data_IF_495392457990
#
_entry.id   IF_495392457990
#
_cell.length_a   1.000
_cell.length_b   1.000
_cell.length_c   1.000
_cell.angle_alpha   90.00
_cell.angle_beta   90.00
_cell.angle_gamma   90.00
#
_symmetry.space_group_name_H-M   'P 1'
#
loop_
_entity.id
_entity.type
_entity.pdbx_description
1 polymer ?
2 branched ?
3 non-polymer ?
4 water ?
#
# COMPACT_ATOMS: atom_id res chain seq x y z
N UNK A 1 -6.27 -16.12 -9.95
CA UNK A 1 -5.67 -14.77 -9.75
C UNK A 1 -6.76 -13.70 -9.73
N UNK A 2 -6.40 -12.50 -9.27
CA UNK A 2 -7.25 -11.32 -9.37
C UNK A 2 -6.79 -10.42 -10.52
N UNK A 3 -7.70 -9.57 -10.99
CA UNK A 3 -7.39 -8.58 -12.02
C UNK A 3 -6.95 -7.27 -11.39
N UNK A 4 -5.86 -6.72 -11.91
CA UNK A 4 -5.35 -5.43 -11.50
C UNK A 4 -5.68 -4.41 -12.58
N UNK A 5 -6.10 -3.19 -12.20
CA UNK A 5 -6.30 -2.70 -10.84
C UNK A 5 -7.47 -3.38 -10.15
N UNK A 6 -7.36 -3.54 -8.84
CA UNK A 6 -8.35 -4.26 -8.05
C UNK A 6 -8.86 -3.36 -6.94
N UNK A 7 -10.17 -3.35 -6.74
CA UNK A 7 -10.78 -2.57 -5.66
C UNK A 7 -11.29 -3.47 -4.56
N UNK A 8 -10.74 -3.28 -3.37
CA UNK A 8 -11.21 -3.99 -2.20
C UNK A 8 -12.04 -3.03 -1.33
N UNK A 9 -13.36 -3.21 -1.29
CA UNK A 9 -14.15 -2.40 -0.37
C UNK A 9 -13.73 -2.63 1.07
N UNK A 10 -13.70 -1.55 1.86
CA UNK A 10 -13.46 -1.62 3.29
C UNK A 10 -14.70 -1.13 4.03
N UNK A 11 -15.63 -2.04 4.34
CA UNK A 11 -16.96 -1.58 4.75
C UNK A 11 -16.95 -0.83 6.08
N UNK A 12 -17.43 0.40 6.09
CA UNK A 12 -17.39 1.19 7.31
C UNK A 12 -16.01 1.73 7.57
N UNK A 13 -15.16 1.71 6.55
CA UNK A 13 -13.82 2.23 6.68
C UNK A 13 -12.90 1.35 7.48
N UNK A 14 -11.79 1.94 7.90
CA UNK A 14 -10.82 1.22 8.69
C UNK A 14 -10.88 1.65 10.15
N UNK A 15 -10.24 0.85 10.98
CA UNK A 15 -10.32 1.03 12.42
C UNK A 15 -9.07 0.36 13.00
N UNK A 16 -8.60 0.83 14.15
CA UNK A 16 -7.49 0.10 14.73
C UNK A 16 -7.81 -1.39 14.97
N UNK A 17 -6.76 -2.19 14.79
CA UNK A 17 -6.77 -3.66 14.86
C UNK A 17 -7.31 -4.33 13.61
N UNK A 18 -7.52 -3.56 12.55
CA UNK A 18 -7.83 -4.11 11.23
C UNK A 18 -6.56 -4.40 10.45
N UNK A 19 -6.46 -5.64 9.97
CA UNK A 19 -5.26 -6.11 9.27
C UNK A 19 -5.61 -6.44 7.84
N UNK A 20 -5.00 -5.71 6.91
CA UNK A 20 -5.25 -5.93 5.49
C UNK A 20 -4.04 -6.68 4.93
N UNK A 21 -4.31 -7.78 4.22
CA UNK A 21 -3.25 -8.62 3.66
C UNK A 21 -3.38 -8.72 2.14
N UNK A 22 -2.26 -8.45 1.47
CA UNK A 22 -2.21 -8.49 0.01
C UNK A 22 -1.12 -9.47 -0.40
N UNK A 23 -1.51 -10.51 -1.13
CA UNK A 23 -0.55 -11.50 -1.62
C UNK A 23 -0.45 -11.40 -3.14
N UNK A 24 0.76 -11.36 -3.66
CA UNK A 24 0.92 -11.40 -5.10
C UNK A 24 2.35 -11.69 -5.45
N UNK A 25 2.64 -11.59 -6.74
CA UNK A 25 4.00 -11.75 -7.26
C UNK A 25 4.35 -10.54 -8.11
N UNK A 26 5.55 -9.99 -7.92
CA UNK A 26 5.99 -8.88 -8.73
C UNK A 26 6.38 -9.38 -10.11
N UNK A 27 5.91 -8.69 -11.14
CA UNK A 27 6.22 -9.04 -12.52
C UNK A 27 7.71 -8.87 -12.79
N UNK A 28 8.23 -9.57 -13.79
CA UNK A 28 9.60 -9.29 -14.19
C UNK A 28 9.71 -7.87 -14.76
N UNK A 29 10.82 -7.19 -14.50
CA UNK A 29 10.97 -5.81 -14.97
C UNK A 29 9.81 -4.89 -14.55
N UNK A 30 9.26 -5.14 -13.37
CA UNK A 30 8.35 -4.19 -12.72
C UNK A 30 8.90 -2.77 -12.68
N UNK A 31 8.00 -1.80 -12.80
CA UNK A 31 8.32 -0.39 -12.57
C UNK A 31 7.70 0.13 -11.27
N UNK A 32 6.48 -0.31 -10.98
CA UNK A 32 5.76 0.24 -9.81
C UNK A 32 4.76 -0.72 -9.20
N UNK A 33 4.46 -0.46 -7.93
CA UNK A 33 3.28 -1.01 -7.27
C UNK A 33 2.59 0.15 -6.56
N UNK A 34 1.26 0.12 -6.46
CA UNK A 34 0.58 1.09 -5.62
C UNK A 34 -0.58 0.51 -4.86
N UNK A 35 -0.62 0.84 -3.57
CA UNK A 35 -1.82 0.68 -2.74
C UNK A 35 -2.38 2.05 -2.42
N UNK A 36 -3.66 2.23 -2.71
CA UNK A 36 -4.34 3.52 -2.46
C UNK A 36 -5.54 3.30 -1.56
N UNK A 37 -5.38 3.66 -0.29
CA UNK A 37 -6.48 3.66 0.67
C UNK A 37 -7.27 4.96 0.51
N UNK A 38 -8.49 4.86 -0.02
CA UNK A 38 -9.26 6.02 -0.46
C UNK A 38 -10.31 6.42 0.56
N UNK A 39 -10.49 7.74 0.69
CA UNK A 39 -11.68 8.32 1.30
C UNK A 39 -12.38 9.15 0.23
N UNK A 40 -13.36 8.54 -0.42
CA UNK A 40 -13.90 9.09 -1.66
C UNK A 40 -12.77 9.33 -2.65
N UNK A 41 -12.66 10.55 -3.15
CA UNK A 41 -11.62 10.88 -4.14
C UNK A 41 -10.28 11.16 -3.49
N UNK A 42 -10.28 11.40 -2.18
CA UNK A 42 -9.03 11.59 -1.46
C UNK A 42 -8.31 10.25 -1.30
N UNK A 43 -6.99 10.31 -1.18
CA UNK A 43 -6.20 9.11 -0.86
C UNK A 43 -5.54 9.28 0.49
N UNK A 44 -6.13 8.65 1.50
CA UNK A 44 -5.62 8.76 2.87
C UNK A 44 -4.20 8.26 2.98
N UNK A 45 -3.90 7.14 2.33
CA UNK A 45 -2.58 6.52 2.40
C UNK A 45 -2.28 5.90 1.05
N UNK A 46 -1.31 6.50 0.37
CA UNK A 46 -0.76 6.02 -0.89
C UNK A 46 0.60 5.40 -0.58
N UNK A 47 0.76 4.12 -0.93
CA UNK A 47 1.98 3.36 -0.67
C UNK A 47 2.50 2.87 -2.02
N UNK A 48 3.63 3.42 -2.45
CA UNK A 48 4.02 3.37 -3.86
C UNK A 48 5.50 2.97 -4.02
N UNK A 49 5.77 1.66 -4.00
CA UNK A 49 7.11 1.18 -4.38
C UNK A 49 7.43 1.50 -5.83
N UNK A 50 8.59 2.12 -6.04
CA UNK A 50 9.09 2.48 -7.35
C UNK A 50 10.42 1.78 -7.58
N UNK A 51 10.47 0.95 -8.62
CA UNK A 51 11.58 0.04 -8.87
C UNK A 51 12.72 0.71 -9.64
N UNK A 52 12.46 1.87 -10.23
CA UNK A 52 13.49 2.62 -10.96
C UNK A 52 13.16 4.09 -10.97
N UNK A 53 13.42 4.76 -9.86
CA UNK A 53 13.44 6.20 -9.83
C UNK A 53 14.88 6.63 -9.82
N UNK A 54 15.34 7.19 -10.94
CA UNK A 54 16.73 7.57 -11.12
C UNK A 54 17.66 6.42 -10.72
N UNK A 55 17.26 5.22 -11.14
CA UNK A 55 18.02 3.98 -10.94
C UNK A 55 18.18 3.61 -9.46
N UNK A 56 17.26 4.08 -8.64
CA UNK A 56 17.14 3.64 -7.26
C UNK A 56 15.75 3.06 -7.03
N UNK A 57 15.66 2.19 -6.03
CA UNK A 57 14.40 1.58 -5.61
C UNK A 57 13.95 2.25 -4.32
N UNK A 58 12.75 2.84 -4.32
CA UNK A 58 12.32 3.62 -3.19
C UNK A 58 10.83 3.45 -3.02
N UNK A 59 10.38 3.46 -1.78
CA UNK A 59 8.94 3.50 -1.52
C UNK A 59 8.49 4.92 -1.16
N UNK A 60 7.55 5.43 -1.94
CA UNK A 60 6.99 6.74 -1.72
C UNK A 60 5.62 6.59 -1.10
N UNK A 61 5.41 7.29 0.01
CA UNK A 61 4.09 7.33 0.66
C UNK A 61 3.58 8.74 0.74
N UNK A 62 2.29 8.93 0.58
CA UNK A 62 1.73 10.29 0.57
C UNK A 62 0.22 10.23 0.74
N UNK A 63 -0.38 11.42 0.87
CA UNK A 63 -1.82 11.61 0.98
C UNK A 63 -2.25 12.60 -0.08
N UNK A 64 -3.38 12.31 -0.72
CA UNK A 64 -3.98 13.20 -1.70
C UNK A 64 -5.27 13.78 -1.14
N UNK A 65 -5.32 15.11 -1.03
CA UNK A 65 -6.48 15.84 -0.54
C UNK A 65 -6.93 16.85 -1.60
N UNK A 66 -8.21 16.81 -1.96
CA UNK A 66 -8.76 17.71 -2.98
C UNK A 66 -7.85 17.76 -4.21
N UNK A 67 -7.39 16.59 -4.64
CA UNK A 67 -6.52 16.45 -5.81
C UNK A 67 -5.13 17.04 -5.71
N UNK A 68 -4.68 17.32 -4.49
CA UNK A 68 -3.33 17.79 -4.25
C UNK A 68 -2.55 16.78 -3.42
N UNK A 69 -1.36 16.42 -3.90
CA UNK A 69 -0.45 15.60 -3.13
C UNK A 69 0.24 16.40 -2.04
N UNK A 70 0.38 15.77 -0.88
CA UNK A 70 1.06 16.38 0.25
C UNK A 70 2.55 16.15 0.22
N UNK A 71 3.17 16.29 1.39
CA UNK A 71 4.59 16.00 1.55
C UNK A 71 4.87 14.51 1.56
N UNK A 72 5.73 14.07 0.65
CA UNK A 72 6.07 12.67 0.52
C UNK A 72 6.88 12.20 1.72
N UNK A 73 6.62 10.96 2.12
CA UNK A 73 7.49 10.25 3.04
C UNK A 73 8.18 9.13 2.32
N UNK A 74 9.51 9.11 2.39
CA UNK A 74 10.30 8.20 1.55
C UNK A 74 11.14 7.26 2.37
N UNK A 75 11.05 5.97 2.00
CA UNK A 75 11.70 4.86 2.69
C UNK A 75 12.58 4.13 1.67
N UNK A 76 13.88 4.13 1.95
CA UNK A 76 14.83 3.49 1.05
C UNK A 76 15.05 2.01 1.36
N UNK A 77 14.55 1.52 2.49
CA UNK A 77 14.47 0.08 2.67
C UNK A 77 13.42 -0.48 1.70
N UNK A 78 13.82 -1.43 0.87
CA UNK A 78 13.02 -1.82 -0.28
C UNK A 78 12.99 -3.34 -0.41
N UNK A 79 11.94 -3.98 0.13
CA UNK A 79 11.98 -5.42 0.32
C UNK A 79 11.47 -6.22 -0.88
N UNK A 80 10.94 -5.53 -1.87
CA UNK A 80 10.39 -6.17 -3.05
C UNK A 80 11.48 -6.50 -4.04
N UNK A 81 11.26 -7.55 -4.82
CA UNK A 81 12.17 -7.94 -5.89
C UNK A 81 11.36 -8.37 -7.11
N UNK A 82 11.73 -7.87 -8.28
CA UNK A 82 11.05 -8.24 -9.52
C UNK A 82 11.06 -9.75 -9.65
N UNK A 83 9.91 -10.30 -10.03
CA UNK A 83 9.76 -11.74 -10.24
C UNK A 83 9.27 -12.53 -9.04
N UNK A 84 9.32 -11.93 -7.85
CA UNK A 84 9.21 -12.70 -6.60
C UNK A 84 7.88 -12.51 -5.90
N UNK A 85 7.37 -13.57 -5.26
CA UNK A 85 6.14 -13.50 -4.45
C UNK A 85 6.36 -12.63 -3.23
N UNK A 86 5.33 -11.88 -2.88
CA UNK A 86 5.36 -11.02 -1.71
C UNK A 86 4.08 -11.13 -0.89
N UNK A 87 4.16 -10.63 0.34
CA UNK A 87 3.01 -10.40 1.19
C UNK A 87 3.14 -9.03 1.81
N UNK A 88 2.16 -8.17 1.54
CA UNK A 88 2.07 -6.89 2.23
C UNK A 88 0.98 -6.96 3.28
N UNK A 89 1.33 -6.64 4.52
CA UNK A 89 0.35 -6.54 5.60
C UNK A 89 0.27 -5.10 6.08
N UNK A 90 -0.94 -4.55 6.06
CA UNK A 90 -1.16 -3.21 6.57
C UNK A 90 -2.03 -3.31 7.79
N UNK A 91 -1.45 -3.02 8.95
CA UNK A 91 -2.16 -3.06 10.21
C UNK A 91 -2.51 -1.64 10.63
N UNK A 92 -3.80 -1.38 10.78
CA UNK A 92 -4.22 -0.06 11.21
C UNK A 92 -4.05 0.03 12.72
N UNK A 93 -3.31 1.03 13.17
CA UNK A 93 -3.13 1.30 14.60
C UNK A 93 -3.67 2.70 14.91
N UNK A 94 -3.78 3.06 16.20
CA UNK A 94 -4.46 4.32 16.51
C UNK A 94 -3.87 5.57 15.85
N UNK A 95 -2.55 5.63 15.69
CA UNK A 95 -1.92 6.84 15.18
C UNK A 95 -1.31 6.66 13.78
N UNK A 96 -1.23 5.42 13.29
CA UNK A 96 -0.62 5.20 11.99
C UNK A 96 -1.07 3.90 11.34
N UNK A 97 -0.81 3.82 10.02
CA UNK A 97 -0.77 2.56 9.30
C UNK A 97 0.59 1.94 9.53
N UNK A 98 0.63 0.67 9.92
CA UNK A 98 1.89 -0.06 10.10
C UNK A 98 2.00 -1.09 8.98
N UNK A 99 3.09 -1.04 8.22
CA UNK A 99 3.27 -1.92 7.07
C UNK A 99 4.42 -2.89 7.30
N UNK A 100 4.16 -4.18 7.06
CA UNK A 100 5.19 -5.20 7.05
C UNK A 100 5.15 -5.87 5.69
N UNK A 101 6.31 -6.26 5.19
CA UNK A 101 6.39 -7.02 3.96
C UNK A 101 7.14 -8.32 4.25
N UNK A 102 6.56 -9.42 3.80
CA UNK A 102 7.19 -10.73 4.04
C UNK A 102 7.55 -10.93 5.51
N UNK A 103 6.62 -10.54 6.38
CA UNK A 103 6.72 -10.69 7.82
C UNK A 103 7.81 -9.87 8.50
N UNK A 104 8.35 -8.88 7.79
CA UNK A 104 9.30 -7.96 8.38
C UNK A 104 8.74 -6.53 8.38
N UNK A 105 8.81 -5.88 9.53
CA UNK A 105 8.40 -4.48 9.60
C UNK A 105 9.11 -3.62 8.57
N UNK A 106 8.33 -2.80 7.87
CA UNK A 106 8.86 -1.91 6.83
C UNK A 106 8.78 -0.44 7.23
N UNK A 107 7.57 0.05 7.51
CA UNK A 107 7.38 1.47 7.80
C UNK A 107 6.07 1.71 8.54
N UNK A 108 5.94 2.91 9.09
CA UNK A 108 4.66 3.40 9.56
C UNK A 108 4.35 4.74 8.92
N UNK A 109 3.06 5.03 8.79
CA UNK A 109 2.59 6.26 8.16
C UNK A 109 1.52 6.87 9.04
N UNK A 110 1.85 7.99 9.68
CA UNK A 110 0.92 8.63 10.59
C UNK A 110 -0.36 9.06 9.90
N UNK A 111 -1.48 8.95 10.59
CA UNK A 111 -2.76 9.32 10.01
C UNK A 111 -2.87 10.81 9.77
N UNK A 112 -3.03 11.21 8.51
CA UNK A 112 -3.29 12.59 8.16
C UNK A 112 -4.78 12.80 7.98
N UNK A 113 -5.42 11.85 7.31
CA UNK A 113 -6.87 11.73 7.29
C UNK A 113 -7.37 11.11 8.58
N UNK A 114 -8.26 11.83 9.27
CA UNK A 114 -8.64 11.52 10.65
C UNK A 114 -9.91 10.68 10.70
N UNK A 115 -10.73 10.76 9.64
CA UNK A 115 -11.99 10.04 9.59
C UNK A 115 -11.76 8.63 9.06
N UNK A 116 -11.18 7.80 9.91
CA UNK A 116 -10.78 6.46 9.52
C UNK A 116 -11.97 5.63 9.02
N UNK A 117 -13.14 5.86 9.59
CA UNK A 117 -14.30 5.11 9.19
C UNK A 117 -14.89 5.57 7.86
N UNK A 118 -14.22 6.50 7.18
CA UNK A 118 -14.60 6.91 5.82
C UNK A 118 -13.57 6.50 4.78
N UNK A 119 -12.54 5.79 5.21
CA UNK A 119 -11.54 5.26 4.30
C UNK A 119 -11.98 3.87 3.84
N UNK A 120 -12.81 3.84 2.79
CA UNK A 120 -13.70 2.71 2.58
C UNK A 120 -13.36 1.95 1.30
N UNK A 121 -12.23 2.23 0.67
CA UNK A 121 -11.77 1.44 -0.47
C UNK A 121 -10.27 1.34 -0.47
N UNK A 122 -9.77 0.18 -0.87
CA UNK A 122 -8.35 0.01 -1.17
C UNK A 122 -8.22 -0.35 -2.63
N UNK A 123 -7.50 0.47 -3.37
CA UNK A 123 -7.12 0.17 -4.75
C UNK A 123 -5.74 -0.42 -4.77
N UNK A 124 -5.59 -1.53 -5.50
CA UNK A 124 -4.29 -2.19 -5.64
C UNK A 124 -3.95 -2.22 -7.11
N UNK A 125 -2.82 -1.63 -7.48
CA UNK A 125 -2.49 -1.51 -8.88
C UNK A 125 -0.99 -1.69 -9.09
N UNK A 126 -0.61 -1.76 -10.37
CA UNK A 126 0.79 -1.77 -10.75
C UNK A 126 1.23 -3.11 -11.30
N UNK A 127 2.54 -3.32 -11.30
CA UNK A 127 3.13 -4.38 -12.09
C UNK A 127 3.23 -5.66 -11.26
N UNK A 128 2.07 -6.23 -10.97
CA UNK A 128 1.99 -7.42 -10.12
C UNK A 128 0.97 -8.38 -10.68
N UNK A 129 1.19 -9.65 -10.36
CA UNK A 129 0.13 -10.66 -10.41
C UNK A 129 -0.48 -10.74 -9.02
N UNK A 130 -1.74 -10.34 -8.91
CA UNK A 130 -2.38 -10.29 -7.61
C UNK A 130 -3.08 -11.59 -7.32
N UNK A 131 -2.75 -12.19 -6.18
CA UNK A 131 -3.27 -13.51 -5.80
C UNK A 131 -4.47 -13.39 -4.87
N UNK A 132 -4.37 -12.49 -3.90
CA UNK A 132 -5.36 -12.38 -2.82
C UNK A 132 -5.33 -10.98 -2.22
N UNK A 133 -6.48 -10.45 -1.84
CA UNK A 133 -6.56 -9.24 -1.03
C UNK A 133 -7.70 -9.39 -0.06
N UNK A 134 -7.42 -9.25 1.23
CA UNK A 134 -8.44 -9.48 2.23
C UNK A 134 -8.15 -8.71 3.50
N UNK A 135 -9.07 -8.76 4.45
CA UNK A 135 -8.84 -8.17 5.75
C UNK A 135 -9.40 -9.05 6.87
N UNK A 136 -8.91 -8.80 8.08
CA UNK A 136 -9.42 -9.46 9.27
C UNK A 136 -9.18 -8.57 10.48
N UNK A 137 -10.01 -8.77 11.50
CA UNK A 137 -9.84 -8.06 12.75
C UNK A 137 -8.99 -8.93 13.66
N UNK A 138 -7.90 -8.37 14.18
CA UNK A 138 -7.05 -9.10 15.08
C UNK A 138 -7.12 -8.53 16.50
X LIG B 1 7.96 14.09 -7.24
X LIG B 1 7.25 12.78 -7.61
X LIG B 1 5.81 13.08 -8.02
X LIG B 1 5.80 14.13 -9.12
X LIG B 1 4.41 14.41 -9.68
X LIG B 1 7.76 15.11 -8.36
X LIG B 1 8.37 16.36 -8.02
X LIG B 1 9.34 13.80 -7.05
X LIG B 1 7.33 11.81 -6.55
X LIG B 1 5.23 11.89 -8.53
X LIG B 1 6.37 15.32 -8.58
X LIG B 1 3.62 15.05 -8.68
X LIG B 2 3.92 11.65 -8.03
X LIG B 2 3.36 10.56 -8.90
X LIG B 2 1.99 10.13 -8.39
X LIG B 2 2.09 9.78 -6.90
X LIG B 2 2.72 10.93 -6.11
X LIG B 2 2.91 10.66 -4.62
X LIG B 2 3.24 10.99 -10.25
X LIG B 2 1.56 9.02 -9.16
X LIG B 2 2.82 8.58 -6.74
X LIG B 2 3.98 11.25 -6.67
X LIG B 2 3.46 11.81 -4.01
X LIG B 3 -0.72 10.04 -9.20
X LIG B 3 0.39 9.34 -9.96
X LIG B 3 0.00 7.95 -10.48
X LIG B 3 -0.90 8.04 -11.72
X LIG B 3 -0.26 8.99 -12.72
X LIG B 3 -0.08 10.36 -12.08
X LIG B 3 0.51 11.35 -13.07
X LIG B 3 1.06 12.62 -12.43
X LIG B 3 1.17 13.73 -13.48
X LIG B 3 -2.18 8.79 -14.31
X LIG B 3 -3.11 8.46 -13.18
X LIG B 3 -0.91 9.10 -14.03
X LIG B 3 -1.48 9.36 -8.48
X LIG B 3 -0.82 11.28 -9.33
X LIG B 3 -1.07 6.72 -12.27
X LIG B 3 0.84 10.20 -10.99
X LIG B 3 1.57 10.71 -13.78
X LIG B 3 0.20 13.03 -11.36
X LIG B 3 2.05 14.77 -13.03
X LIG B 3 -2.58 8.85 -15.46
X LIG C 1 -10.34 13.76 7.92
X LIG D 1 -14.22 5.59 -0.08
#
# INVERSE_FOLDING_TARGET
MLIVPYNLPLPGGVVPRMLITILGTVKPNANRIALDFQRGNDVAFHFNPRFNENNRRVIVCNTLLDNNWGREERQSVFPFESGKPFKIQVLVEPDHFKVAVNDAHLLQYNHRVKKLNEISKLGISGDIDLTSASYTMI
BGC C2 C3 C4 C5 C6 C1 O1 O2 O3 O4 O5 O6
GAL C1 C2 C3 C4 C5 C6 O2 O3 O4 O5 O6
SIA C1 C2 C3 C4 C5 C6 C7 C8 C9 C10 C11 N5 O1A O1B O4 O6 O7 O8 O9 O10
CL CL
CL CL
#
